data_IF_553792846509
#
_entry.id   IF_553792846509
#
_cell.length_a   1.000
_cell.length_b   1.000
_cell.length_c   1.000
_cell.angle_alpha   90.00
_cell.angle_beta   90.00
_cell.angle_gamma   90.00
#
_symmetry.space_group_name_H-M   'P 1'
#
loop_
_entity.id
_entity.type
_entity.pdbx_description
1 polymer ?
#
# COMPACT_ATOMS: atom_id res chain seq x y z
N UNK A 1 26.02 9.76 -24.22
CA UNK A 1 25.12 10.87 -23.44
C UNK A 1 23.97 9.81 -23.24
N UNK A 2 23.67 10.56 -21.79
CA UNK A 2 22.40 10.03 -21.39
C UNK A 2 21.07 10.51 -21.72
N UNK A 3 20.03 9.77 -22.42
CA UNK A 3 18.65 10.76 -22.88
C UNK A 3 18.48 11.33 -21.81
N UNK A 4 17.69 12.92 -22.25
CA UNK A 4 17.48 13.59 -21.28
C UNK A 4 15.79 13.59 -20.80
N UNK A 5 15.77 13.63 -18.73
CA UNK A 5 14.60 13.10 -18.62
C UNK A 5 13.57 14.02 -19.44
N UNK A 6 11.97 13.30 -19.68
CA UNK A 6 11.34 13.87 -20.28
C UNK A 6 10.00 13.79 -19.07
N UNK A 7 9.80 12.66 -18.52
CA UNK A 7 8.69 12.46 -17.31
C UNK A 7 9.43 11.55 -15.70
N UNK A 8 8.42 12.24 -15.03
CA UNK A 8 8.81 12.18 -13.77
C UNK A 8 7.51 11.22 -13.04
N UNK A 9 8.01 10.10 -12.43
CA UNK A 9 6.89 9.55 -11.89
C UNK A 9 7.00 9.11 -10.67
N UNK A 10 6.18 9.63 -9.91
CA UNK A 10 5.41 9.18 -7.87
C UNK A 10 4.78 8.12 -7.83
N UNK A 11 5.00 7.57 -6.75
CA UNK A 11 4.51 6.68 -5.51
C UNK A 11 3.63 7.57 -5.10
N UNK A 12 2.25 7.22 -4.60
CA UNK A 12 1.54 8.11 -3.52
C UNK A 12 1.65 7.50 -2.30
N UNK A 13 1.24 5.94 -1.60
CA UNK A 13 1.80 5.81 -0.22
C UNK A 13 3.09 5.91 -0.18
N UNK A 14 3.41 6.53 1.25
CA UNK A 14 4.40 6.83 1.61
C UNK A 14 5.60 8.17 0.89
N UNK A 15 5.29 8.51 -0.31
CA UNK A 15 5.85 9.62 -0.93
C UNK A 15 5.16 10.51 -0.90
N UNK A 16 3.48 10.78 -1.85
CA UNK A 16 2.52 12.08 -2.02
C UNK A 16 2.02 12.02 -0.64
N UNK A 17 1.59 10.93 0.28
CA UNK A 17 1.14 10.81 1.52
C UNK A 17 1.79 9.89 2.47
N UNK A 18 1.50 10.12 3.98
CA UNK A 18 2.76 9.47 4.30
C UNK A 18 2.00 8.20 4.51
N UNK A 19 3.35 7.63 4.56
CA UNK A 19 3.45 5.64 4.40
C UNK A 19 2.38 4.58 5.50
N UNK A 20 1.35 4.18 4.89
CA UNK A 20 0.71 2.95 5.84
C UNK A 20 1.94 2.27 6.73
N UNK A 21 2.75 1.55 6.61
CA UNK A 21 3.91 0.83 7.06
C UNK A 21 4.31 1.73 8.33
N UNK A 22 3.54 2.77 8.68
CA UNK A 22 4.31 3.91 10.09
C UNK A 22 3.02 3.00 10.79
N UNK A 23 1.66 2.58 10.12
CA UNK A 23 0.87 2.48 10.92
C UNK A 23 1.22 0.65 11.45
N UNK A 24 1.57 -0.05 10.21
CA UNK A 24 1.68 -1.19 10.63
C UNK A 24 2.67 -1.65 11.84
N UNK A 25 4.19 -0.73 11.55
CA UNK A 25 4.72 -0.73 13.02
C UNK A 25 4.46 -0.29 13.98
N UNK A 26 3.68 0.75 14.09
CA UNK A 26 3.34 0.99 15.23
C UNK A 26 2.23 -0.14 16.27
N UNK A 27 1.58 -1.06 15.01
CA UNK A 27 0.46 -1.58 15.48
C UNK A 27 1.50 -3.10 16.05
N UNK A 28 2.37 -3.63 15.34
CA UNK A 28 3.23 -4.27 15.49
C UNK A 28 4.15 -3.87 16.91
N UNK A 29 4.45 -2.68 17.42
CA UNK A 29 4.90 -2.31 18.33
C UNK A 29 3.82 -2.98 19.87
N UNK A 30 2.98 -2.43 19.77
CA UNK A 30 1.78 -2.07 20.76
C UNK A 30 1.23 -3.39 20.95
N UNK A 31 1.24 -4.43 19.62
CA UNK A 31 0.74 -5.84 20.13
C UNK A 31 2.28 -6.64 20.00
N UNK A 32 3.39 -6.36 20.51
CA UNK A 32 4.46 -7.28 20.56
C UNK A 32 4.71 -7.90 19.56
N UNK A 33 4.89 -8.19 18.25
CA UNK A 33 5.15 -8.36 17.22
C UNK A 33 6.03 -8.13 16.86
N UNK A 34 7.22 -9.00 15.87
CA UNK A 34 8.62 -8.63 15.63
C UNK A 34 8.41 -7.83 14.44
N UNK A 35 9.03 -6.82 14.61
CA UNK A 35 8.87 -5.38 13.35
C UNK A 35 8.94 -6.38 12.31
N UNK A 36 8.17 -5.90 11.53
CA UNK A 36 8.73 -5.83 9.89
C UNK A 36 7.68 -7.35 9.27
N UNK A 37 7.18 -7.96 10.65
CA UNK A 37 6.59 -9.34 9.91
C UNK A 37 5.04 -9.16 8.97
N UNK A 38 4.45 -8.07 9.57
CA UNK A 38 3.18 -7.90 9.10
C UNK A 38 3.57 -7.06 7.28
N UNK A 39 4.33 -6.45 7.23
CA UNK A 39 5.09 -5.85 5.99
C UNK A 39 5.29 -7.05 5.03
N UNK A 40 6.10 -8.13 5.84
CA UNK A 40 6.96 -9.09 4.86
C UNK A 40 5.66 -9.74 4.34
N UNK A 41 4.60 -10.65 5.18
CA UNK A 41 3.29 -11.17 5.20
C UNK A 41 2.60 -10.67 3.88
N UNK A 42 2.31 -9.73 3.80
CA UNK A 42 1.54 -8.91 2.86
C UNK A 42 2.38 -8.88 1.65
N UNK A 43 3.72 -8.61 1.46
CA UNK A 43 4.93 -9.15 0.57
C UNK A 43 4.44 -10.69 -0.24
N UNK A 44 4.95 -11.26 0.68
CA UNK A 44 5.24 -12.42 0.19
C UNK A 44 3.89 -13.39 -0.25
N UNK A 45 2.79 -12.76 0.14
CA UNK A 45 1.40 -13.94 0.03
C UNK A 45 1.52 -14.36 -1.16
N UNK A 46 0.74 -15.03 -1.83
CA UNK A 46 0.46 -16.06 -3.30
C UNK A 46 0.21 -14.54 -3.86
N UNK A 47 0.41 -15.19 -5.73
CA UNK A 47 -0.39 -13.83 -6.32
C UNK A 47 -2.15 -13.62 -5.93
N UNK A 48 -2.62 -14.98 -5.58
CA UNK A 48 -4.29 -14.51 -5.43
C UNK A 48 -4.39 -14.22 -4.08
N UNK A 49 -3.79 -13.71 -2.97
CA UNK A 49 -3.52 -13.25 -2.00
C UNK A 49 -4.55 -12.39 -1.60
N UNK A 50 -5.54 -11.96 -0.30
CA UNK A 50 -6.51 -11.03 -0.20
C UNK A 50 -6.33 -10.07 -0.61
N UNK A 51 -4.85 -9.47 -0.47
CA UNK A 51 -4.46 -7.82 -0.43
C UNK A 51 -4.27 -7.40 -2.06
N UNK A 52 -3.33 -8.84 -2.75
CA UNK A 52 -3.14 -8.27 -3.93
C UNK A 52 -4.38 -8.74 -5.28
N UNK A 53 -4.80 -9.54 -4.72
CA UNK A 53 -6.69 -9.58 -4.70
C UNK A 53 -7.14 -8.07 -5.59
N UNK A 54 -7.01 -7.63 -4.25
CA UNK A 54 -7.75 -6.40 -3.72
C UNK A 54 -7.30 -5.36 -4.65
N UNK A 55 -5.68 -4.98 -4.51
CA UNK A 55 -4.84 -4.21 -5.25
C UNK A 55 -5.29 -4.52 -7.37
N UNK A 56 -5.58 -5.56 -7.28
CA UNK A 56 -5.91 -5.21 -8.85
C UNK A 56 -7.42 -5.46 -8.92
N UNK A 57 -8.11 -5.28 -8.22
CA UNK A 57 -10.03 -5.03 -8.44
C UNK A 57 -10.20 -6.35 -8.40
N UNK A 58 -9.99 -7.32 -7.86
CA UNK A 58 -10.39 -8.72 -8.62
C UNK A 58 -11.67 -9.06 -7.51
N UNK A 59 -11.63 -8.28 -6.41
CA UNK A 59 -12.61 -8.56 -5.11
C UNK A 59 -13.47 -6.54 -4.70
N UNK A 60 -13.99 -7.04 -4.12
CA UNK A 60 -14.66 -5.81 -3.34
C UNK A 60 -13.84 -5.78 -1.89
N UNK A 61 -13.93 -4.49 -1.16
CA UNK A 61 -13.40 -4.17 0.08
C UNK A 61 -14.66 -4.39 1.00
N UNK A 62 -15.04 -5.72 1.21
CA UNK A 62 -15.95 -5.88 1.67
C UNK A 62 -15.62 -7.36 3.10
N UNK A 63 -16.75 -7.38 4.01
CA UNK A 63 -16.23 -8.67 4.98
C UNK A 63 -15.65 -9.73 4.75
N UNK A 64 -15.71 -10.13 3.37
CA UNK A 64 -15.03 -11.61 3.02
C UNK A 64 -13.45 -11.03 2.64
N UNK A 65 -13.26 -9.70 2.03
CA UNK A 65 -11.98 -9.75 2.11
C UNK A 65 -11.40 -9.08 3.36
N UNK A 66 -11.93 -8.56 4.48
CA UNK A 66 -11.17 -8.47 5.53
C UNK A 66 -10.76 -9.85 6.13
N UNK A 67 -11.90 -10.73 5.84
CA UNK A 67 -11.78 -12.12 6.95
C UNK A 67 -10.46 -12.39 6.23
N UNK A 68 -10.56 -12.65 4.73
CA UNK A 68 -9.42 -13.28 4.02
C UNK A 68 -8.03 -12.53 4.42
N UNK A 69 -7.71 -11.25 4.33
CA UNK A 69 -6.85 -10.42 4.95
C UNK A 69 -6.50 -10.79 6.44
N UNK A 70 -7.38 -10.69 7.16
CA UNK A 70 -7.01 -11.48 8.50
C UNK A 70 -6.23 -12.80 8.63
N UNK A 71 -6.93 -13.88 7.87
CA UNK A 71 -6.36 -15.19 8.16
C UNK A 71 -5.27 -15.50 7.59
N UNK A 72 -4.76 -14.21 6.37
CA UNK A 72 -3.60 -14.57 6.06
C UNK A 72 -2.19 -14.09 6.88
N UNK A 73 -2.98 -13.15 7.52
CA UNK A 73 -1.73 -12.35 8.50
C UNK A 73 -1.46 -13.37 9.68
N UNK A 74 -2.61 -14.22 10.32
CA UNK A 74 -2.85 -15.22 11.21
C UNK A 74 -1.82 -16.90 10.41
N UNK A 75 -1.83 -16.72 9.67
CA UNK A 75 -0.99 -18.19 8.91
C UNK A 75 0.16 -18.76 9.82
N UNK A 76 0.21 -19.83 10.18
CA UNK A 76 1.10 -20.57 10.73
C UNK A 76 2.39 -20.56 10.03
N UNK A 77 2.40 -20.90 8.58
CA UNK A 77 3.31 -21.29 8.08
C UNK A 77 4.12 -19.95 7.39
N UNK A 78 3.39 -19.40 7.07
CA UNK A 78 4.14 -17.69 7.01
C UNK A 78 4.58 -17.05 8.37
N UNK A 79 4.46 -17.32 9.28
CA UNK A 79 5.00 -16.79 10.50
C UNK A 79 6.18 -17.81 11.26
N UNK A 80 5.93 -19.12 10.98
CA UNK A 80 7.49 -20.14 10.43
C UNK A 80 8.34 -19.53 9.54
N UNK A 81 7.78 -19.63 8.17
CA UNK A 81 8.62 -19.32 7.44
C UNK A 81 9.49 -17.80 7.81
N UNK A 82 8.79 -16.70 7.90
CA UNK A 82 9.43 -14.95 8.34
C UNK A 82 10.32 -15.75 9.83
N UNK A 83 10.60 -16.43 10.57
CA UNK A 83 11.09 -16.70 11.53
C UNK A 83 12.29 -17.81 11.18
N UNK A 84 11.88 -18.57 10.45
CA UNK A 84 13.20 -19.26 9.41
C UNK A 84 13.90 -18.85 8.91
N UNK A 85 13.33 -17.89 7.89
CA UNK A 85 14.29 -17.03 7.02
C UNK A 85 15.52 -16.31 8.44
N UNK A 86 14.96 -15.60 9.41
CA UNK A 86 15.77 -15.19 10.04
C UNK A 86 16.66 -16.08 11.33
N UNK A 87 16.70 -16.98 10.66
CA UNK A 87 17.25 -18.34 11.74
C UNK A 87 16.83 -18.38 13.46
N UNK A 88 15.54 -17.75 13.12
CA UNK A 88 14.69 -18.07 14.90
C UNK A 88 13.49 -18.99 14.95
N UNK A 89 13.65 -18.78 16.08
CA UNK A 89 12.67 -20.26 16.58
C UNK A 89 11.14 -19.59 16.53
N UNK A 90 10.15 -19.50 16.04
CA UNK A 90 8.74 -18.41 15.87
C UNK A 90 7.96 -18.78 17.71
N UNK A 91 8.07 -17.82 17.76
CA UNK A 91 7.37 -17.84 19.25
C UNK A 91 5.71 -18.08 18.60
N UNK A 92 5.09 -18.45 19.80
CA UNK A 92 3.24 -18.55 19.64
C UNK A 92 3.07 -17.34 18.11
N UNK A 93 2.14 -17.74 17.64
CA UNK A 93 1.35 -16.95 16.56
C UNK A 93 0.71 -15.77 17.42
N UNK A 94 0.76 -14.36 16.35
CA UNK A 94 -0.04 -13.52 16.82
C UNK A 94 -1.65 -13.70 16.79
N UNK A 95 -2.01 -13.17 17.04
CA UNK A 95 -3.67 -12.70 16.74
C UNK A 95 -4.15 -11.22 16.19
N UNK A 96 -3.74 -11.13 14.93
CA UNK A 96 -3.72 -9.84 14.29
C UNK A 96 -5.19 -9.58 14.12
N UNK A 97 -5.49 -8.44 14.26
CA UNK A 97 -6.74 -8.06 13.61
C UNK A 97 -6.88 -7.47 12.51
N UNK A 98 -6.88 -7.78 11.25
CA UNK A 98 -6.74 -7.62 9.96
C UNK A 98 -7.80 -6.31 9.48
N UNK A 99 -9.03 -6.01 10.31
CA UNK A 99 -9.33 -5.04 9.47
C UNK A 99 -9.62 -4.17 10.13
N UNK A 100 -9.29 -3.99 11.43
CA UNK A 100 -8.72 -2.74 12.36
C UNK A 100 -7.60 -2.49 12.04
N UNK A 101 -6.42 -3.50 11.40
CA UNK A 101 -5.23 -2.49 10.76
C UNK A 101 -5.07 -2.16 9.39
N UNK A 102 -5.80 -2.65 8.46
CA UNK A 102 -6.21 -1.73 7.40
C UNK A 102 -6.88 -0.38 7.73
N UNK A 103 -7.55 -0.48 8.22
CA UNK A 103 -8.46 1.09 8.72
C UNK A 103 -7.99 1.81 9.05
N UNK A 104 -6.51 1.68 9.93
CA UNK A 104 -5.90 2.53 10.70
C UNK A 104 -4.32 3.06 9.73
N UNK A 105 -3.50 2.09 8.75
CA UNK A 105 -3.31 2.13 7.64
C UNK A 105 -3.82 3.39 6.56
N UNK A 106 -4.87 3.00 6.57
CA UNK A 106 -6.01 3.82 5.67
C UNK A 106 -5.90 5.19 6.30
N UNK A 107 -5.61 5.33 7.50
CA UNK A 107 -6.71 6.43 8.51
C UNK A 107 -5.20 7.20 8.32
N UNK A 108 -4.01 6.94 8.44
CA UNK A 108 -2.93 7.54 8.57
C UNK A 108 -1.80 7.99 7.25
N UNK A 109 -1.89 7.04 5.78
CA UNK A 109 -2.03 7.73 5.04
C UNK A 109 -3.11 8.91 4.07
N UNK A 110 -3.50 9.68 5.18
CA UNK A 110 -4.54 11.20 4.91
C UNK A 110 -3.35 12.35 4.09
N UNK A 111 -2.47 12.13 5.11
CA UNK A 111 -1.76 13.20 5.26
C UNK A 111 -0.83 13.52 3.99
N UNK A 112 -0.82 14.86 3.55
CA UNK A 112 0.27 14.74 2.25
C UNK A 112 1.35 15.31 2.72
N UNK A 113 2.65 14.86 2.56
CA UNK A 113 4.06 15.50 2.51
C UNK A 113 3.96 16.27 1.69
N UNK A 114 4.04 17.59 2.24
CA UNK A 114 4.22 19.10 1.66
C UNK A 114 5.29 19.18 1.04
N UNK A 115 6.72 18.83 1.98
CA UNK A 115 7.71 18.94 0.64
C UNK A 115 7.90 18.47 -0.82
N UNK A 116 6.86 16.97 -1.13
CA UNK A 116 7.06 16.16 -2.33
C UNK A 116 5.88 16.89 -2.84
N UNK A 117 4.56 17.54 -2.57
CA UNK A 117 3.81 18.45 -3.07
C UNK A 117 4.17 19.28 -3.83
N UNK A 118 4.85 20.42 -3.33
CA UNK A 118 5.69 21.14 -3.36
C UNK A 118 6.38 20.99 -4.76
N UNK A 119 7.54 19.96 -4.78
CA UNK A 119 8.16 19.52 -5.39
C UNK A 119 7.92 18.99 -6.85
N UNK A 120 6.34 19.11 -6.94
CA UNK A 120 5.18 18.27 -7.93
C UNK A 120 4.88 19.80 -8.85
N UNK A 121 4.50 20.51 -7.70
CA UNK A 121 4.06 21.63 -8.09
C UNK A 121 5.26 22.94 -8.59
N UNK A 122 6.53 23.08 -8.31
CA UNK A 122 7.54 23.22 -9.60
C UNK A 122 8.07 22.79 -10.24
N UNK A 123 7.77 21.23 -10.59
CA UNK A 123 7.84 20.44 -12.06
C UNK A 123 7.36 20.53 -12.76
N UNK A 124 5.94 20.81 -12.93
CA UNK A 124 4.83 20.71 -13.45
C UNK A 124 4.99 22.61 -13.58
N UNK A 125 5.05 23.64 -13.30
CA UNK A 125 5.38 24.97 -13.87
C UNK A 125 6.64 25.13 -14.22
N UNK A 126 7.81 24.29 -14.69
CA UNK A 126 8.73 24.15 -15.50
C UNK A 126 8.48 23.88 -17.12
N UNK A 127 6.86 23.22 -16.82
CA UNK A 127 6.78 22.59 -18.41
C UNK A 127 7.23 21.70 -19.30
N UNK A 128 8.68 21.74 -18.48
CA UNK A 128 9.58 20.60 -19.62
C UNK A 128 9.20 18.97 -19.07
N UNK A 129 8.66 18.50 -18.05
CA UNK A 129 8.41 17.21 -17.87
C UNK A 129 6.61 16.83 -17.93
N UNK A 130 6.45 15.76 -18.08
CA UNK A 130 5.03 14.87 -17.96
C UNK A 130 5.01 14.34 -16.12
N UNK A 131 4.59 14.84 -15.66
CA UNK A 131 4.45 14.79 -13.99
C UNK A 131 2.97 13.44 -13.95
N UNK A 132 4.06 12.30 -13.48
CA UNK A 132 2.62 11.27 -13.26
C UNK A 132 2.93 10.54 -12.22
N UNK A 133 1.86 9.66 -11.87
CA UNK A 133 1.76 8.60 -10.48
C UNK A 133 1.58 7.34 -10.75
N UNK A 134 2.52 6.47 -10.33
CA UNK A 134 1.84 5.36 -10.51
C UNK A 134 1.79 4.67 -8.89
N UNK A 135 0.77 4.26 -8.51
CA UNK A 135 -0.02 3.75 -7.58
C UNK A 135 -0.60 2.25 -7.36
N UNK A 136 -0.12 1.04 -6.53
CA UNK A 136 -1.32 0.49 -6.14
C UNK A 136 -2.19 0.95 -4.77
N UNK A 137 -3.30 0.52 -5.34
CA UNK A 137 -4.46 1.45 -4.54
C UNK A 137 -5.82 0.24 -4.87
N UNK A 138 -6.94 0.73 -3.98
CA UNK A 138 -8.06 -0.02 -3.73
C UNK A 138 -9.44 0.87 -3.93
N UNK A 139 -10.48 0.28 -4.11
CA UNK A 139 -11.63 0.99 -4.68
C UNK A 139 -12.59 0.91 -3.13
N UNK A 140 -12.81 1.95 -2.62
CA UNK A 140 -13.20 2.39 -1.10
C UNK A 140 -14.90 1.44 -1.01
N UNK A 141 -15.96 1.18 -0.15
CA UNK A 141 -17.30 1.47 -0.64
C UNK A 141 -17.58 2.64 -0.70
N UNK A 142 -18.73 2.67 -1.47
CA UNK A 142 -19.16 4.02 -2.09
C UNK A 142 -19.36 5.15 -1.05
N UNK A 143 -20.12 4.34 0.36
CA UNK A 143 -19.95 5.81 1.14
C UNK A 143 -19.27 5.88 2.26
N UNK A 144 -18.24 5.44 1.82
CA UNK A 144 -17.00 5.34 2.99
C UNK A 144 -16.15 6.71 2.99
N UNK A 145 -15.82 7.53 4.31
CA UNK A 145 -15.01 8.51 4.28
C UNK A 145 -14.07 8.91 3.66
N UNK A 146 -13.43 7.92 3.52
CA UNK A 146 -12.56 7.39 2.33
C UNK A 146 -11.95 7.36 0.93
N UNK A 147 -12.98 7.42 0.09
CA UNK A 147 -13.52 7.53 -0.76
C UNK A 147 -12.39 9.13 -1.66
N UNK A 148 -11.45 8.55 -2.51
CA UNK A 148 -11.03 9.70 -2.87
C UNK A 148 -11.86 10.54 -3.84
N UNK A 149 -12.13 11.69 -3.76
CA UNK A 149 -12.73 12.73 -4.48
C UNK A 149 -12.27 13.61 -5.57
N UNK A 150 -10.64 13.00 -6.26
CA UNK A 150 -9.96 13.29 -7.20
C UNK A 150 -8.88 14.06 -6.69
N UNK A 151 -8.76 15.08 -5.83
CA UNK A 151 -8.10 16.02 -4.91
C UNK A 151 -6.53 15.14 -5.02
N UNK A 152 -6.19 14.14 -5.04
CA UNK A 152 -4.35 13.75 -5.35
C UNK A 152 -4.14 13.52 -6.83
N UNK A 153 -5.59 13.04 -7.62
CA UNK A 153 -5.82 12.65 -9.14
C UNK A 153 -5.30 14.57 -9.33
N UNK A 154 -5.72 15.05 -9.14
CA UNK A 154 -5.41 16.64 -9.80
C UNK A 154 -3.82 17.17 -9.90
N UNK A 155 -2.95 16.57 -9.22
CA UNK A 155 -1.59 16.98 -9.04
C UNK A 155 -0.72 16.20 -9.84
N UNK A 156 -1.55 15.46 -11.09
CA UNK A 156 -0.78 14.96 -12.17
C UNK A 156 -1.45 15.15 -13.57
N UNK A 157 -0.71 14.82 -14.33
CA UNK A 157 -1.13 14.89 -15.64
C UNK A 157 -1.27 13.45 -16.26
N UNK A 158 -0.62 12.53 -15.57
CA UNK A 158 -1.48 10.93 -15.87
C UNK A 158 -1.37 10.68 -14.44
N UNK A 159 -2.43 9.24 -13.94
CA UNK A 159 -3.00 9.03 -12.47
C UNK A 159 -2.91 7.44 -13.18
N UNK A 160 -1.84 6.43 -13.15
CA UNK A 160 -2.05 5.32 -13.46
C UNK A 160 -1.97 4.26 -11.55
N UNK A 161 -3.06 3.77 -11.59
CA UNK A 161 -3.86 3.34 -10.47
C UNK A 161 -4.21 1.95 -10.72
N UNK A 162 -3.89 1.17 -9.59
CA UNK A 162 -4.22 -0.66 -9.97
C UNK A 162 -5.05 -1.19 -9.90
N UNK A 163 -6.20 0.25 -9.39
CA UNK A 163 -7.84 -0.67 -9.65
C UNK A 163 -8.05 -0.54 -11.19
N UNK A 164 -7.63 0.44 -11.78
CA UNK A 164 -8.23 1.13 -13.54
C UNK A 164 -7.51 0.13 -14.29
N UNK A 165 -6.22 -0.34 -14.39
CA UNK A 165 -5.89 -0.84 -15.39
C UNK A 165 -5.40 -2.58 -14.51
N UNK A 166 -6.33 -2.66 -13.61
CA UNK A 166 -5.78 -4.22 -13.33
C UNK A 166 -4.36 -5.25 -13.13
N UNK A 167 -3.67 -4.34 -12.74
CA UNK A 167 -2.23 -4.64 -12.27
C UNK A 167 -1.72 -3.91 -11.27
N UNK A 168 -0.98 -4.49 -11.00
CA UNK A 168 0.10 -4.14 -9.08
C UNK A 168 2.09 -4.11 -9.65
N UNK A 169 2.29 -3.04 -8.99
CA UNK A 169 3.49 -2.90 -8.70
C UNK A 169 3.69 -4.39 -7.39
N UNK A 170 4.90 -5.11 -7.80
CA UNK A 170 5.83 -4.96 -8.61
C UNK A 170 5.95 -6.22 -10.06
N UNK A 171 4.41 -6.38 -10.61
CA UNK A 171 4.44 -7.01 -11.58
C UNK A 171 5.25 -6.70 -13.19
N UNK A 172 5.68 -7.68 -13.68
CA UNK A 172 6.38 -7.01 -14.64
C UNK A 172 5.36 -6.91 -16.12
N UNK A 173 4.22 -7.17 -15.96
CA UNK A 173 3.45 -7.04 -17.49
C UNK A 173 2.29 -5.65 -17.25
#
# INVERSE_FOLDING_TARGET
MALPITAVLFDIGGVVVRSPLLAIEAYEIENKIPLGYINWNIYHGGPNSAWKRLERNEIKMDDAFFEGFQAELNEPNMWTRYHGEKGLVPPPVPQIDGKWLFWEMMRVSRQYNPSIVNAIEKLRQTGKYKIGALTNNYVFPEDHPYRDDGSTKALFDIYIASVEVGMRKPEHR
#
